data_IF_227991618112
#
_entry.id   IF_227991618112
#
_cell.length_a   1.000
_cell.length_b   1.000
_cell.length_c   1.000
_cell.angle_alpha   90.00
_cell.angle_beta   90.00
_cell.angle_gamma   90.00
#
_symmetry.space_group_name_H-M   'P 1'
#
loop_
_entity.id
_entity.type
_entity.pdbx_description
1 polymer ?
#
# COMPACT_ATOMS: atom_id res chain seq x y z
N UNK A 1 -18.63 -10.18 -33.09
CA UNK A 1 -17.40 -9.37 -33.26
C UNK A 1 -16.88 -9.51 -31.82
N UNK A 2 -15.82 -10.46 -31.69
CA UNK A 2 -15.33 -10.51 -29.93
C UNK A 2 -14.03 -9.22 -30.29
N UNK A 3 -14.39 -7.99 -29.76
CA UNK A 3 -13.05 -7.01 -30.01
C UNK A 3 -12.15 -7.54 -28.79
N UNK A 4 -11.22 -8.39 -28.90
CA UNK A 4 -10.43 -8.89 -28.08
C UNK A 4 -9.43 -7.45 -27.86
N UNK A 5 -9.91 -6.93 -27.02
CA UNK A 5 -8.77 -5.80 -26.76
C UNK A 5 -7.73 -6.67 -25.76
N UNK A 6 -6.46 -6.77 -26.17
CA UNK A 6 -5.26 -7.39 -25.87
C UNK A 6 -5.00 -6.66 -24.57
N UNK A 7 -4.90 -7.33 -23.22
CA UNK A 7 -4.93 -6.83 -22.17
C UNK A 7 -3.24 -6.53 -22.08
N UNK A 8 -2.88 -5.57 -22.40
CA UNK A 8 -1.53 -5.53 -21.73
C UNK A 8 -0.81 -5.52 -20.82
N UNK A 9 -0.56 -7.18 -20.76
CA UNK A 9 -0.20 -7.97 -19.22
C UNK A 9 0.73 -7.91 -19.14
N UNK A 10 0.85 -6.72 -17.95
CA UNK A 10 1.83 -6.79 -17.37
C UNK A 10 1.98 -8.01 -16.10
N UNK A 11 3.20 -8.21 -15.71
CA UNK A 11 4.13 -9.13 -15.24
C UNK A 11 3.93 -8.72 -13.82
N UNK A 12 3.99 -9.29 -13.04
CA UNK A 12 4.51 -9.03 -11.73
C UNK A 12 5.71 -8.24 -11.26
N UNK A 13 6.64 -9.48 -12.26
CA UNK A 13 8.31 -9.11 -12.20
C UNK A 13 8.02 -8.06 -13.04
N UNK A 14 7.54 -7.24 -13.87
CA UNK A 14 7.65 -6.26 -14.95
C UNK A 14 7.49 -5.22 -13.83
N UNK A 15 6.07 -5.10 -12.99
CA UNK A 15 5.83 -3.95 -12.15
C UNK A 15 7.09 -3.95 -11.24
N UNK A 16 7.69 -4.85 -10.58
CA UNK A 16 8.54 -4.84 -9.66
C UNK A 16 9.84 -3.83 -10.09
N UNK A 17 10.38 -4.50 -10.92
CA UNK A 17 11.15 -4.03 -12.00
C UNK A 17 10.75 -2.23 -11.98
N UNK A 18 10.09 -2.10 -12.65
CA UNK A 18 9.29 -0.14 -12.91
C UNK A 18 9.75 0.61 -11.27
N UNK A 19 8.99 -0.05 -10.47
CA UNK A 19 9.26 0.07 -9.05
C UNK A 19 10.81 0.58 -9.00
N UNK A 20 11.79 -0.36 -9.00
CA UNK A 20 13.09 -0.26 -8.80
C UNK A 20 13.84 0.87 -9.64
N UNK A 21 13.44 1.29 -11.01
CA UNK A 21 14.11 2.69 -11.98
C UNK A 21 13.32 3.28 -11.14
N UNK A 22 12.11 3.58 -10.42
CA UNK A 22 10.98 4.92 -10.19
C UNK A 22 10.66 4.85 -11.50
N UNK A 23 10.30 4.09 -12.48
CA UNK A 23 9.69 4.48 -13.79
C UNK A 23 7.93 4.12 -13.19
N UNK A 24 7.36 5.41 -12.45
CA UNK A 24 5.88 4.67 -12.34
C UNK A 24 4.79 5.14 -13.10
N UNK A 25 5.35 5.42 -14.07
CA UNK A 25 4.08 5.68 -15.78
C UNK A 25 4.16 4.14 -16.27
N UNK A 26 4.72 3.04 -15.61
CA UNK A 26 4.32 1.82 -16.01
C UNK A 26 3.09 1.15 -15.14
N UNK A 27 3.52 1.68 -13.47
CA UNK A 27 2.24 1.26 -12.91
C UNK A 27 1.10 2.24 -13.36
N UNK A 28 1.18 3.79 -13.55
CA UNK A 28 -0.14 4.22 -14.29
C UNK A 28 -0.54 3.34 -15.12
N UNK A 29 0.13 2.90 -16.54
CA UNK A 29 -0.44 2.24 -17.61
C UNK A 29 -1.42 0.94 -17.26
N UNK A 30 -0.63 0.58 -16.18
CA UNK A 30 -0.85 -1.17 -15.58
C UNK A 30 -2.71 -0.49 -15.17
N UNK A 31 -2.79 0.35 -14.04
CA UNK A 31 -3.71 0.73 -12.92
C UNK A 31 -4.65 1.16 -14.46
N UNK A 32 -4.29 2.02 -15.22
CA UNK A 32 -5.43 2.51 -15.79
C UNK A 32 -6.04 2.00 -17.13
N UNK A 33 -5.19 0.59 -17.51
CA UNK A 33 -5.77 -0.31 -18.50
C UNK A 33 -6.22 -1.19 -17.94
N UNK A 34 -6.99 -1.51 -16.94
CA UNK A 34 -6.95 -2.85 -16.00
C UNK A 34 -8.76 -2.48 -15.69
N UNK A 35 -9.57 -3.07 -15.75
CA UNK A 35 -11.29 -3.22 -15.31
C UNK A 35 -11.22 -3.95 -14.33
N UNK A 36 -11.97 -3.61 -13.49
CA UNK A 36 -12.28 -4.01 -12.13
C UNK A 36 -12.90 -5.21 -12.12
N UNK A 37 -14.02 -5.29 -13.38
CA UNK A 37 -15.22 -6.24 -13.35
C UNK A 37 -14.80 -7.27 -13.56
N UNK A 38 -13.45 -7.38 -14.52
CA UNK A 38 -13.24 -8.82 -15.55
C UNK A 38 -12.29 -9.40 -14.34
N UNK A 39 -11.66 -8.83 -13.58
CA UNK A 39 -10.42 -9.46 -12.62
C UNK A 39 -11.19 -10.56 -11.63
N UNK A 40 -10.13 -11.73 -11.34
CA UNK A 40 -10.32 -12.61 -10.40
C UNK A 40 -10.26 -11.77 -8.61
N UNK A 41 -10.44 -12.62 -7.96
CA UNK A 41 -10.43 -12.14 -6.58
C UNK A 41 -9.17 -11.92 -6.40
N UNK A 42 -7.97 -12.86 -6.97
CA UNK A 42 -6.54 -12.55 -6.42
C UNK A 42 -5.62 -11.20 -7.30
N UNK A 43 -6.41 -11.23 -8.82
CA UNK A 43 -6.16 -10.08 -9.52
C UNK A 43 -6.50 -8.94 -9.01
N UNK A 44 -7.59 -8.85 -8.41
CA UNK A 44 -8.34 -7.64 -7.33
C UNK A 44 -7.04 -6.98 -6.27
N UNK A 45 -6.55 -7.87 -5.49
CA UNK A 45 -5.77 -7.82 -4.33
C UNK A 45 -4.29 -7.56 -4.91
N UNK A 46 -3.88 -8.02 -5.82
CA UNK A 46 -3.15 -7.62 -6.43
C UNK A 46 -3.43 -6.49 -7.13
N UNK A 47 -4.08 -5.40 -7.81
CA UNK A 47 -4.11 -4.00 -8.46
C UNK A 47 -4.12 -3.45 -6.64
N UNK A 48 -4.98 -3.60 -6.00
CA UNK A 48 -5.46 -3.01 -4.63
C UNK A 48 -3.70 -2.41 -4.01
N UNK A 49 -2.87 -3.70 -4.02
CA UNK A 49 -1.62 -3.47 -3.60
C UNK A 49 -0.70 -2.79 -4.78
N UNK A 50 -0.82 -2.43 -5.51
CA UNK A 50 -0.35 -1.38 -6.70
C UNK A 50 -1.06 0.00 -6.58
N UNK A 51 -2.68 -0.09 -6.56
CA UNK A 51 -2.80 1.13 -6.36
C UNK A 51 -3.10 2.05 -4.98
N UNK A 52 -2.33 1.04 -4.10
CA UNK A 52 -2.06 1.77 -3.03
C UNK A 52 -0.66 2.13 -2.49
N UNK A 53 0.34 1.61 -3.75
CA UNK A 53 1.97 2.51 -4.02
C UNK A 53 1.25 3.39 -4.81
N UNK A 54 1.03 3.55 -5.69
CA UNK A 54 0.90 4.57 -6.82
C UNK A 54 0.46 5.56 -5.50
N UNK A 55 -0.91 5.38 -5.21
CA UNK A 55 -1.12 6.63 -4.48
C UNK A 55 -0.33 7.16 -3.72
N UNK A 56 0.41 6.32 -2.53
CA UNK A 56 1.41 6.82 -1.94
C UNK A 56 2.59 7.97 -3.22
N UNK A 57 2.82 7.53 -3.87
CA UNK A 57 3.26 8.12 -5.63
C UNK A 57 3.25 8.95 -5.38
N UNK A 58 1.89 9.08 -5.74
CA UNK A 58 0.83 10.35 -6.17
C UNK A 58 0.74 11.68 -5.50
N UNK A 59 0.48 10.75 -4.32
CA UNK A 59 0.82 12.08 -3.34
C UNK A 59 2.14 12.48 -3.11
N UNK A 60 2.91 12.48 -3.16
CA UNK A 60 4.40 12.87 -2.91
C UNK A 60 5.06 13.75 -4.56
N UNK A 61 4.67 13.27 -5.03
CA UNK A 61 5.24 13.71 -6.83
C UNK A 61 3.67 14.13 -7.82
N UNK A 62 2.67 14.01 -7.50
CA UNK A 62 1.68 13.92 -8.71
C UNK A 62 0.33 14.52 -8.12
N UNK A 63 0.43 15.52 -7.49
CA UNK A 63 -0.46 15.65 -6.24
C UNK A 63 -1.51 16.21 -6.69
N UNK A 64 -2.01 17.37 -7.95
CA UNK A 64 -3.18 17.32 -9.19
C UNK A 64 -3.70 16.57 -9.13
N UNK A 65 -3.03 14.99 -9.83
CA UNK A 65 -4.18 13.67 -9.61
C UNK A 65 -4.55 12.87 -8.74
N UNK A 66 -3.64 13.06 -7.65
CA UNK A 66 -3.76 12.01 -6.48
C UNK A 66 -5.22 12.44 -5.72
N UNK A 67 -5.56 12.77 -5.91
CA UNK A 67 -7.48 13.03 -5.49
C UNK A 67 -7.95 11.82 -6.09
N UNK A 68 -8.30 11.80 -7.44
CA UNK A 68 -8.48 11.03 -8.66
C UNK A 68 -8.01 9.49 -8.13
N UNK A 69 -6.49 9.35 -8.09
CA UNK A 69 -6.08 7.90 -7.44
C UNK A 69 -6.81 7.62 -6.71
N UNK A 70 -6.75 8.54 -5.54
CA UNK A 70 -7.30 7.94 -4.05
C UNK A 70 -8.54 7.47 -3.98
N UNK A 71 -9.39 8.45 -4.84
CA UNK A 71 -10.76 7.81 -5.01
C UNK A 71 -11.13 6.79 -5.80
N UNK A 72 -10.74 6.41 -6.81
CA UNK A 72 -10.23 5.25 -7.76
C UNK A 72 -10.02 3.89 -6.56
N UNK A 73 -8.77 4.09 -5.62
CA UNK A 73 -8.60 3.06 -5.27
C UNK A 73 -9.32 2.68 -3.88
N UNK A 74 -9.80 3.90 -3.22
CA UNK A 74 -11.04 3.56 -1.97
C UNK A 74 -12.40 2.99 -2.75
N UNK A 75 -12.67 3.78 -3.79
CA UNK A 75 -13.46 2.91 -4.23
C UNK A 75 -13.36 1.09 -4.61
N UNK A 76 -12.14 0.75 -5.07
CA UNK A 76 -12.22 -0.69 -5.30
C UNK A 76 -11.85 -1.50 -3.94
N UNK A 77 -11.25 -0.49 -3.12
CA UNK A 77 -11.03 -1.38 -1.55
C UNK A 77 -12.48 -1.55 -0.69
N UNK A 78 -13.04 -0.69 -1.10
CA UNK A 78 -15.12 -0.67 -0.95
C UNK A 78 -15.61 -1.90 -0.97
N UNK A 79 -15.34 -2.19 -2.97
CA UNK A 79 -15.85 -3.33 -3.49
C UNK A 79 -15.36 -4.62 -3.23
N UNK A 80 -14.12 -4.50 -2.92
CA UNK A 80 -13.40 -5.69 -2.73
C UNK A 80 -13.90 -6.09 -1.18
N UNK A 81 -14.41 -5.89 0.13
CA UNK A 81 -14.63 -5.66 1.31
C UNK A 81 -15.10 -7.56 1.77
N UNK A 82 -16.04 -7.77 0.72
CA UNK A 82 -16.28 -9.29 0.88
C UNK A 82 -15.33 -10.01 0.61
N UNK A 83 -14.53 -10.20 -0.32
CA UNK A 83 -13.08 -10.74 -0.96
C UNK A 83 -11.47 -10.50 -0.06
N UNK A 84 -11.81 -9.71 0.52
CA UNK A 84 -10.15 -8.95 1.60
C UNK A 84 -10.72 -10.57 2.73
N UNK A 85 -9.66 -10.43 3.58
CA UNK A 85 -9.69 -10.56 4.87
C UNK A 85 -10.01 -9.46 5.38
N UNK A 86 -11.10 -9.47 7.20
CA UNK A 86 -11.16 -8.56 7.87
C UNK A 86 -9.97 -7.62 8.08
N UNK A 87 -8.68 -8.62 8.24
CA UNK A 87 -7.30 -7.43 8.77
C UNK A 87 -7.41 -6.88 7.49
N UNK A 88 -6.84 -7.94 6.00
CA UNK A 88 -6.43 -6.77 4.89
C UNK A 88 -7.36 -5.74 4.54
N UNK A 89 -8.76 -5.68 4.69
CA UNK A 89 -9.79 -4.63 4.62
C UNK A 89 -9.62 -3.63 5.33
N UNK A 90 -9.51 -3.70 6.47
CA UNK A 90 -9.15 -2.91 7.60
C UNK A 90 -7.98 -1.81 7.27
N UNK A 91 -6.74 -3.15 6.91
CA UNK A 91 -5.18 -2.69 6.36
C UNK A 91 -5.54 -1.22 5.30
N UNK A 92 -6.09 -1.81 4.24
CA UNK A 92 -6.33 -1.09 2.99
C UNK A 92 -6.94 0.38 3.49
N UNK A 93 -8.23 0.22 4.63
CA UNK A 93 -9.24 1.19 4.88
C UNK A 93 -7.95 2.33 5.99
N UNK A 94 -7.40 1.79 6.67
CA UNK A 94 -6.32 2.42 7.08
C UNK A 94 -5.06 3.49 6.29
N UNK A 95 -4.70 2.64 5.03
CA UNK A 95 -4.09 3.37 4.25
C UNK A 95 -4.81 4.45 3.71
N UNK A 96 -6.28 4.12 3.46
CA UNK A 96 -6.59 4.97 2.43
C UNK A 96 -7.79 6.59 3.52
N UNK A 97 -7.82 5.81 4.68
CA UNK A 97 -7.84 7.46 5.31
C UNK A 97 -6.26 7.79 5.84
N UNK A 98 -5.09 7.62 5.96
CA UNK A 98 -3.84 8.14 6.15
C UNK A 98 -3.82 8.94 4.78
N UNK A 99 -3.82 8.65 3.31
CA UNK A 99 -3.91 9.17 2.25
C UNK A 99 -5.09 10.15 2.34
N UNK A 100 -6.46 10.29 2.79
CA UNK A 100 -7.05 11.34 2.74
C UNK A 100 -6.70 12.56 3.92
N UNK A 101 -6.14 11.57 5.17
CA UNK A 101 -5.36 13.35 5.96
C UNK A 101 -4.69 13.56 5.23
N UNK A 102 -3.75 13.49 4.70
CA UNK A 102 -2.37 13.99 3.90
C UNK A 102 -2.99 14.99 2.80
N UNK A 103 -4.26 14.52 2.08
CA UNK A 103 -5.03 16.00 1.13
C UNK A 103 -5.78 16.67 2.14
N UNK A 104 -6.33 16.17 2.94
CA UNK A 104 -7.57 16.96 3.34
C UNK A 104 -7.31 17.43 4.69
N UNK A 105 -6.31 16.85 5.92
CA UNK A 105 -5.84 17.71 6.70
C UNK A 105 -6.86 17.53 7.60
N UNK A 106 -8.18 16.83 7.53
CA UNK A 106 -8.92 16.76 8.67
C UNK A 106 -9.13 15.49 9.95
N UNK A 107 -8.72 16.01 11.36
CA UNK A 107 -8.82 15.00 12.15
C UNK A 107 -9.53 13.95 12.18
N UNK A 108 -10.71 13.54 11.62
CA UNK A 108 -11.26 12.34 11.36
C UNK A 108 -10.85 11.45 11.12
N UNK A 109 -10.30 11.67 10.19
CA UNK A 109 -8.71 10.58 9.65
C UNK A 109 -7.73 10.22 10.27
N UNK A 110 -7.30 10.96 11.28
CA UNK A 110 -6.54 10.36 11.97
C UNK A 110 -7.25 9.17 13.11
N UNK A 111 -8.13 9.82 13.37
CA UNK A 111 -8.72 8.76 14.71
C UNK A 111 -9.19 7.44 13.78
N UNK A 112 -9.86 7.75 12.51
CA UNK A 112 -9.71 6.61 11.27
C UNK A 112 -8.53 5.40 11.10
N UNK A 113 -7.54 6.26 11.21
CA UNK A 113 -6.28 5.80 10.73
C UNK A 113 -6.09 4.31 12.19
N UNK A 114 -6.01 5.25 13.22
CA UNK A 114 -5.93 4.70 14.36
C UNK A 114 -6.73 3.26 14.55
N UNK A 115 -7.91 3.88 13.96
CA UNK A 115 -9.09 2.38 14.77
C UNK A 115 -8.84 1.26 14.20
N UNK A 116 -8.91 1.49 12.90
CA UNK A 116 -8.46 0.56 11.56
C UNK A 116 -7.42 -0.29 11.72
N UNK A 117 -6.07 0.15 11.86
CA UNK A 117 -5.14 -0.61 11.80
C UNK A 117 -4.84 -1.53 13.50
N UNK A 118 -5.24 -0.58 14.93
CA UNK A 118 -5.58 -1.89 15.84
C UNK A 118 -6.81 -3.01 15.55
N UNK A 119 -7.30 -2.54 15.04
CA UNK A 119 -8.34 -3.96 14.84
C UNK A 119 -8.05 -4.39 13.41
N UNK A 120 -7.36 -3.96 12.50
CA UNK A 120 -6.65 -5.63 12.15
C UNK A 120 -5.33 -5.92 12.30
N UNK A 121 -4.60 -5.45 13.43
CA UNK A 121 -3.98 -6.63 13.99
C UNK A 121 -4.36 -7.55 15.34
N UNK A 122 -5.79 -6.70 15.96
CA UNK A 122 -6.18 -7.66 16.55
C UNK A 122 -7.04 -8.89 15.98
N UNK A 123 -7.23 -8.32 14.78
CA UNK A 123 -7.35 -9.90 13.71
C UNK A 123 -5.99 -10.78 12.92
N UNK A 124 -5.21 -10.03 12.71
CA UNK A 124 -4.32 -11.07 12.03
C UNK A 124 -2.74 -10.18 12.27
N UNK A 125 -1.55 -9.94 13.76
CA UNK A 125 -0.86 -9.31 13.70
C UNK A 125 0.68 -9.67 13.04
N UNK A 126 0.27 -11.18 12.59
CA UNK A 126 1.21 -11.28 11.88
C UNK A 126 1.24 -11.51 10.36
N UNK A 127 0.46 -10.68 9.72
CA UNK A 127 -0.22 -10.25 8.38
C UNK A 127 1.27 -9.31 7.95
N UNK A 128 1.85 -9.76 6.71
CA UNK A 128 3.07 -8.08 6.47
C UNK A 128 2.28 -7.07 6.24
N UNK A 129 1.80 -7.36 5.62
CA UNK A 129 1.02 -5.87 5.21
C UNK A 129 0.17 -5.06 6.57
N UNK A 130 -0.10 -5.52 7.71
CA UNK A 130 -0.99 -5.15 8.37
C UNK A 130 0.55 -4.43 9.07
N UNK A 131 1.51 -5.25 9.64
CA UNK A 131 2.88 -5.00 10.41
C UNK A 131 3.38 -3.59 9.48
N UNK A 132 3.64 -3.80 8.29
CA UNK A 132 4.06 -2.38 7.40
C UNK A 132 3.27 -1.22 7.78
N UNK A 133 1.69 -1.24 7.37
CA UNK A 133 1.19 0.02 7.92
C UNK A 133 0.56 0.19 9.48
N UNK A 134 1.03 -0.62 10.52
CA UNK A 134 1.73 -0.01 12.14
C UNK A 134 2.94 0.50 12.18
N UNK A 135 3.83 0.05 10.93
CA UNK A 135 5.13 1.03 10.97
C UNK A 135 5.58 2.30 10.69
N UNK A 136 4.34 2.79 9.02
CA UNK A 136 4.31 3.53 8.66
C UNK A 136 3.73 4.93 9.19
N UNK A 137 2.45 4.18 10.35
CA UNK A 137 1.55 4.71 11.69
C UNK A 137 2.62 5.44 12.31
N UNK A 138 3.65 4.19 12.49
CA UNK A 138 4.53 5.05 13.54
C UNK A 138 5.71 5.96 13.34
N UNK A 139 6.08 5.61 11.96
CA UNK A 139 7.16 6.21 11.22
C UNK A 139 6.79 8.07 10.97
N UNK A 140 5.15 7.88 10.52
CA UNK A 140 4.86 9.03 10.43
C UNK A 140 3.69 10.07 11.04
N UNK A 141 3.45 9.12 12.29
CA UNK A 141 2.58 10.29 13.16
C UNK A 141 3.51 10.83 14.68
N UNK A 142 3.06 12.14 14.52
CA UNK A 142 3.80 13.10 16.03
C UNK A 142 3.98 12.55 17.19
N UNK A 143 3.14 11.53 17.33
CA UNK A 143 3.49 10.81 18.28
C UNK A 143 3.72 8.80 18.33
N UNK A 144 4.75 8.55 16.93
CA UNK A 144 4.87 7.47 17.14
C UNK A 144 6.54 7.88 17.62
N UNK A 145 7.12 6.79 17.33
CA UNK A 145 8.77 6.50 17.13
C UNK A 145 9.53 5.61 16.11
N UNK A 146 10.24 6.19 15.70
CA UNK A 146 11.34 5.92 14.67
C UNK A 146 11.98 4.40 15.67
N UNK A 147 12.38 4.24 16.54
CA UNK A 147 12.45 2.95 17.21
C UNK A 147 10.88 2.17 17.09
N UNK A 148 10.02 2.39 17.25
CA UNK A 148 8.62 1.37 17.30
C UNK A 148 8.41 1.38 15.63
N UNK A 149 8.63 2.16 14.80
CA UNK A 149 8.58 1.76 13.31
C UNK A 149 9.71 1.28 13.29
N UNK A 150 11.18 0.94 13.46
CA UNK A 150 11.67 0.36 12.94
C UNK A 150 11.32 -1.09 13.01
N UNK A 151 11.28 -1.44 14.63
CA UNK A 151 10.30 -2.75 14.89
C UNK A 151 9.16 -3.80 13.95
N UNK A 152 8.54 -2.98 13.70
CA UNK A 152 7.72 -3.07 12.59
C UNK A 152 8.12 -3.47 11.45
N UNK A 153 8.98 -2.31 10.94
CA UNK A 153 9.59 -2.27 9.49
C UNK A 153 10.37 -3.95 9.38
N UNK A 154 10.96 -4.14 10.47
CA UNK A 154 11.80 -5.32 10.56
C UNK A 154 10.91 -6.45 10.68
N UNK A 155 9.72 -6.65 11.68
CA UNK A 155 8.84 -7.69 11.86
C UNK A 155 8.31 -8.27 10.40
N UNK A 156 7.81 -6.58 9.47
CA UNK A 156 7.39 -6.86 8.18
C UNK A 156 8.68 -7.88 7.36
N UNK A 157 9.71 -6.94 6.83
CA UNK A 157 10.37 -7.65 6.36
C UNK A 157 10.62 -9.23 6.77
N UNK A 158 10.69 -9.47 7.49
CA UNK A 158 10.59 -10.89 7.63
C UNK A 158 9.07 -11.93 7.17
N UNK A 159 8.46 -11.39 7.37
CA UNK A 159 7.01 -11.73 7.39
C UNK A 159 6.92 -11.73 5.65
N UNK A 160 7.29 -10.22 4.90
CA UNK A 160 7.56 -10.54 3.38
C UNK A 160 8.01 -11.87 2.97
N UNK A 161 9.06 -12.05 3.50
CA UNK A 161 10.28 -12.85 2.83
C UNK A 161 9.52 -14.15 2.93
N UNK A 162 8.76 -14.52 3.97
CA UNK A 162 8.01 -15.90 4.35
C UNK A 162 7.29 -16.00 3.82
N UNK A 163 6.10 -15.34 3.65
CA UNK A 163 4.25 -15.59 3.38
C UNK A 163 4.23 -13.90 2.32
N UNK A 164 5.14 -13.58 1.76
CA UNK A 164 4.84 -12.61 0.75
C UNK A 164 4.25 -13.14 -0.50
N UNK A 165 3.55 -12.86 -1.41
CA UNK A 165 2.84 -12.70 -2.72
C UNK A 165 4.00 -12.46 -3.38
N UNK A 166 4.01 -12.64 -4.83
CA UNK A 166 4.86 -12.50 -6.12
C UNK A 166 4.34 -10.26 -6.14
N UNK A 167 3.33 -10.63 -5.98
CA UNK A 167 3.00 -8.81 -6.00
C UNK A 167 3.62 -8.35 -4.85
N UNK A 168 3.69 -8.45 -3.94
CA UNK A 168 4.33 -7.71 -2.74
C UNK A 168 6.00 -7.34 -2.59
N UNK A 169 6.28 -8.39 -3.63
CA UNK A 169 8.25 -7.80 -4.09
C UNK A 169 8.34 -6.11 -3.56
N UNK A 170 7.40 -5.27 -3.85
CA UNK A 170 8.32 -3.71 -4.07
C UNK A 170 7.45 -3.29 -2.52
N UNK A 171 6.31 -3.83 -1.92
CA UNK A 171 6.66 -3.97 -0.28
C UNK A 171 7.83 -4.33 0.44
N UNK A 172 8.13 -5.53 0.04
CA UNK A 172 9.31 -5.56 0.96
C UNK A 172 10.39 -4.56 0.73
N UNK A 173 10.95 -4.50 -0.62
CA UNK A 173 11.60 -3.48 -0.51
C UNK A 173 11.66 -2.13 -0.49
N UNK A 174 10.19 -1.63 -0.07
CA UNK A 174 9.83 -0.24 0.56
C UNK A 174 10.39 -0.53 2.07
N UNK A 175 9.52 -1.53 2.32
CA UNK A 175 9.80 -2.00 4.31
C UNK A 175 11.40 -2.02 3.96
N UNK A 176 12.49 -2.10 3.94
CA UNK A 176 13.76 -2.48 3.46
C UNK A 176 14.46 -1.04 3.27
N UNK A 177 13.60 0.07 2.43
CA UNK A 177 14.46 1.15 2.24
C UNK A 177 14.24 2.00 3.73
N UNK A 178 12.64 1.73 4.19
CA UNK A 178 12.69 2.65 5.35
C UNK A 178 13.50 2.17 7.01
N UNK A 179 14.19 0.92 6.92
CA UNK A 179 14.84 0.00 7.85
C UNK A 179 16.16 0.80 7.57
N UNK A 180 16.90 0.68 6.31
CA UNK A 180 17.78 1.87 6.14
C UNK A 180 17.85 3.33 6.45
N UNK A 181 16.91 4.07 6.15
CA UNK A 181 16.30 5.43 6.24
C UNK A 181 17.00 5.65 7.41
N UNK A 182 15.87 5.17 8.75
CA UNK A 182 15.97 4.81 10.15
C UNK A 182 17.33 4.60 10.82
N UNK A 183 17.92 3.39 10.19
CA UNK A 183 19.37 3.62 10.69
C UNK A 183 20.20 4.31 10.77
N UNK A 184 20.56 4.85 9.30
CA UNK A 184 21.33 5.60 8.36
C UNK A 184 20.98 7.42 9.63
N UNK A 185 19.84 7.96 9.72
CA UNK A 185 19.57 8.90 10.36
C UNK A 185 19.95 8.97 11.98
N UNK A 186 20.20 7.61 12.49
CA UNK A 186 20.96 7.43 13.68
C UNK A 186 22.57 7.40 14.15
N UNK A 187 23.13 7.43 13.05
CA UNK A 187 24.36 7.58 12.49
C UNK A 187 25.11 9.20 12.50
N UNK A 188 23.89 10.16 12.29
CA UNK A 188 23.75 11.84 12.13
C UNK A 188 23.91 12.74 13.00
N UNK A 189 24.05 12.16 14.59
CA UNK A 189 23.58 12.84 15.66
C UNK A 189 25.05 13.09 16.46
#
# INVERSE_FOLDING_TARGET
MVSGLCRAQYSNHQLYLAYLEQDMSVWEAYIASTEWSDLTVEEKKQLLNYEYGFTAYALAYETQKAGDILSRYEMHVRDAQSMLSKAEYLTHMAAVSTYRFSLEKKLRYATSIYNYIKQAAEEEDDNPFVVEIMGNVEYYSPFGTKKKALQYFQQADSLYTVRGKEYHQWNLQAVRQYIEQIKSSKFKN
#
